data_IF_146127974821
#
_entry.id   IF_146127974821
#
_cell.length_a   1.000
_cell.length_b   1.000
_cell.length_c   1.000
_cell.angle_alpha   90.00
_cell.angle_beta   90.00
_cell.angle_gamma   90.00
#
_symmetry.space_group_name_H-M   'P 1'
#
loop_
_entity.id
_entity.type
_entity.pdbx_description
1 polymer ?
#
# COMPACT_ATOMS: atom_id res chain seq x y z
N UNK A 1 9.64 45.91 -15.79
CA UNK A 1 10.71 44.80 -16.54
C UNK A 1 9.36 43.59 -16.18
N UNK A 2 9.01 42.67 -17.18
CA UNK A 2 7.87 41.85 -17.04
C UNK A 2 8.59 40.73 -16.28
N UNK A 3 7.68 40.01 -15.33
CA UNK A 3 8.17 39.14 -14.26
C UNK A 3 8.56 37.70 -15.21
N UNK A 4 8.87 37.25 -16.49
CA UNK A 4 8.84 36.31 -17.16
C UNK A 4 10.04 35.85 -17.34
N UNK A 5 11.49 36.65 -16.66
CA UNK A 5 12.81 35.72 -16.27
C UNK A 5 12.84 34.87 -15.23
N UNK A 6 12.01 34.90 -14.40
CA UNK A 6 11.71 34.03 -12.97
C UNK A 6 10.91 32.68 -13.63
N UNK A 7 10.48 32.84 -14.44
CA UNK A 7 9.25 31.88 -14.93
C UNK A 7 9.86 30.21 -15.36
N UNK A 8 9.47 29.47 -14.83
CA UNK A 8 10.07 28.19 -15.34
C UNK A 8 9.54 27.98 -16.90
N UNK A 9 9.82 26.46 -17.74
CA UNK A 9 9.66 26.40 -19.15
C UNK A 9 8.19 26.14 -19.44
N UNK A 10 7.53 25.47 -18.58
CA UNK A 10 5.86 25.24 -18.40
C UNK A 10 5.37 26.57 -18.59
N UNK A 11 5.91 27.44 -17.64
CA UNK A 11 5.01 28.49 -17.26
C UNK A 11 5.12 29.65 -18.90
N UNK A 12 6.62 29.89 -18.76
CA UNK A 12 6.75 30.74 -20.26
C UNK A 12 6.01 30.31 -21.64
N UNK A 13 5.67 28.57 -21.58
CA UNK A 13 4.72 28.32 -22.91
C UNK A 13 3.88 28.44 -22.69
N UNK A 14 3.08 28.60 -21.40
CA UNK A 14 1.85 29.10 -21.30
C UNK A 14 1.72 30.72 -21.11
N UNK A 15 2.37 31.03 -21.03
CA UNK A 15 2.22 32.86 -20.84
C UNK A 15 2.22 33.10 -22.63
N UNK A 16 3.39 32.26 -23.24
CA UNK A 16 3.71 32.50 -25.09
C UNK A 16 1.72 32.13 -25.19
N UNK A 17 1.36 31.08 -25.11
CA UNK A 17 0.39 31.13 -25.43
C UNK A 17 -1.23 31.32 -25.70
N UNK A 18 -0.96 32.06 -24.16
CA UNK A 18 -2.26 33.26 -23.72
C UNK A 18 -2.12 34.21 -24.28
N UNK A 19 -0.49 34.77 -24.56
CA UNK A 19 -0.51 35.96 -25.50
C UNK A 19 -0.47 36.24 -26.60
N UNK A 20 -1.06 34.58 -27.26
CA UNK A 20 -1.28 33.90 -28.72
C UNK A 20 0.12 33.91 -29.83
N UNK A 21 1.14 33.52 -29.25
CA UNK A 21 2.03 32.97 -29.64
C UNK A 21 2.09 31.57 -30.23
N UNK A 22 2.55 31.34 -31.28
CA UNK A 22 3.01 29.43 -31.72
C UNK A 22 3.67 29.16 -30.81
N UNK A 23 3.77 27.99 -29.99
CA UNK A 23 4.65 27.14 -28.82
C UNK A 23 4.40 25.76 -29.38
N UNK A 24 6.16 25.56 -29.77
CA UNK A 24 6.34 23.83 -29.83
C UNK A 24 6.69 23.40 -28.48
N UNK A 25 6.62 21.75 -28.58
CA UNK A 25 6.75 21.52 -27.11
C UNK A 25 8.32 21.60 -26.98
N UNK A 26 9.18 21.10 -28.13
CA UNK A 26 10.61 20.57 -28.31
C UNK A 26 11.62 22.15 -27.73
N UNK A 27 10.87 23.73 -27.97
CA UNK A 27 11.60 24.72 -27.54
C UNK A 27 12.34 24.67 -25.94
N UNK A 28 13.42 25.61 -25.88
CA UNK A 28 14.41 25.48 -24.82
C UNK A 28 13.74 27.12 -24.00
N UNK A 29 13.65 26.81 -23.04
CA UNK A 29 13.70 28.04 -21.81
C UNK A 29 13.77 29.24 -22.42
N UNK A 30 15.16 29.15 -23.12
CA UNK A 30 15.67 30.42 -23.68
C UNK A 30 15.33 31.07 -24.67
N UNK A 31 14.14 30.03 -25.86
CA UNK A 31 14.03 30.08 -26.68
C UNK A 31 12.31 30.55 -26.48
N UNK A 32 11.49 30.36 -25.49
CA UNK A 32 10.57 30.69 -25.51
C UNK A 32 10.77 31.96 -24.78
N UNK A 33 11.54 32.91 -23.84
CA UNK A 33 11.96 33.81 -23.51
C UNK A 33 12.07 35.01 -24.29
N UNK A 34 12.55 34.74 -25.58
CA UNK A 34 13.03 35.34 -26.47
C UNK A 34 11.95 35.44 -27.42
N UNK A 35 10.90 34.78 -27.73
CA UNK A 35 9.81 34.47 -28.15
C UNK A 35 8.74 35.57 -28.12
N UNK A 36 8.43 35.33 -26.55
CA UNK A 36 7.45 36.07 -25.87
C UNK A 36 8.26 37.53 -25.76
N UNK A 37 9.67 38.04 -25.34
CA UNK A 37 10.65 39.21 -25.71
C UNK A 37 10.60 39.53 -27.32
N UNK A 38 10.32 39.37 -27.77
CA UNK A 38 10.73 39.85 -29.18
C UNK A 38 9.20 39.36 -29.87
N UNK A 39 8.08 39.64 -29.35
CA UNK A 39 7.05 39.78 -30.07
C UNK A 39 6.45 41.27 -30.00
N UNK A 40 5.20 41.41 -30.52
CA UNK A 40 4.83 42.77 -30.75
C UNK A 40 3.44 42.87 -29.51
N UNK A 41 3.22 41.84 -29.31
CA UNK A 41 2.31 42.01 -27.60
C UNK A 41 3.21 42.27 -26.67
N UNK A 42 4.81 42.04 -26.48
CA UNK A 42 5.32 42.32 -25.54
C UNK A 42 5.97 43.78 -25.35
N UNK A 43 6.34 44.39 -26.87
CA UNK A 43 6.38 45.59 -27.25
C UNK A 43 5.82 46.65 -26.80
N UNK A 44 4.04 46.55 -27.22
CA UNK A 44 3.64 46.93 -27.89
C UNK A 44 2.10 47.07 -26.53
N UNK A 45 1.74 46.24 -26.15
CA UNK A 45 0.81 46.13 -25.06
C UNK A 45 1.70 45.11 -23.79
N UNK A 46 2.44 45.73 -22.79
CA UNK A 46 2.85 45.32 -21.74
C UNK A 46 1.58 44.80 -20.88
N UNK A 47 0.97 45.36 -20.86
CA UNK A 47 -0.50 44.89 -19.63
C UNK A 47 -0.78 43.25 -20.13
N UNK A 48 -1.03 43.31 -21.46
CA UNK A 48 -1.79 41.56 -21.45
C UNK A 48 -0.52 41.10 -21.38
N UNK A 49 1.07 41.10 -21.56
CA UNK A 49 1.99 40.08 -20.88
C UNK A 49 2.11 39.94 -19.31
N UNK A 50 1.76 41.24 -18.72
CA UNK A 50 1.68 41.00 -17.45
C UNK A 50 0.50 40.19 -16.91
N UNK A 51 -0.46 40.73 -17.31
CA UNK A 51 -2.09 39.76 -17.35
C UNK A 51 -1.45 38.30 -17.28
N UNK A 52 -1.03 37.90 -18.32
CA UNK A 52 -0.70 36.68 -18.61
C UNK A 52 0.45 35.70 -17.26
N UNK A 53 1.16 36.82 -17.14
CA UNK A 53 2.26 36.22 -15.75
C UNK A 53 1.73 36.36 -15.05
N UNK A 54 0.57 37.05 -14.15
CA UNK A 54 -0.57 36.79 -13.14
C UNK A 54 -1.09 35.85 -12.80
N UNK A 55 -1.68 35.39 -14.12
CA UNK A 55 -2.52 34.45 -14.43
C UNK A 55 -1.61 33.08 -13.88
N UNK A 56 -1.03 32.65 -14.78
CA UNK A 56 0.33 31.46 -14.61
C UNK A 56 0.87 31.29 -13.14
N UNK A 57 1.18 32.58 -12.60
CA UNK A 57 1.78 32.87 -11.25
C UNK A 57 0.51 31.93 -10.36
N UNK A 58 -0.38 32.75 -10.53
CA UNK A 58 -2.15 32.39 -9.63
C UNK A 58 -2.13 30.96 -9.69
N UNK A 59 -2.69 30.12 -10.42
CA UNK A 59 -2.44 28.65 -10.77
C UNK A 59 -1.39 28.20 -10.39
N UNK A 60 0.08 28.42 -10.24
CA UNK A 60 0.99 27.45 -10.03
C UNK A 60 0.67 27.93 -8.45
N UNK A 61 0.01 28.66 -7.69
CA UNK A 61 0.05 28.88 -6.11
C UNK A 61 -1.01 27.98 -5.49
N UNK A 62 -2.40 28.16 -6.75
CA UNK A 62 -3.33 27.14 -6.32
C UNK A 62 -3.07 25.35 -6.09
N UNK A 63 -1.90 25.46 -7.57
CA UNK A 63 -2.12 23.73 -7.47
C UNK A 63 -0.84 23.31 -6.34
N UNK A 64 -0.09 23.89 -5.88
CA UNK A 64 1.02 23.70 -4.49
C UNK A 64 -0.47 23.36 -3.57
N UNK A 65 -0.92 24.59 -3.12
CA UNK A 65 -2.23 24.17 -1.96
C UNK A 65 -2.50 23.15 -1.69
N UNK A 66 -3.15 22.57 -3.07
CA UNK A 66 -3.86 21.73 -3.58
C UNK A 66 -2.94 19.98 -3.34
N UNK A 67 -1.57 20.05 -3.49
CA UNK A 67 -0.85 19.02 -3.45
C UNK A 67 -0.20 18.92 -2.09
N UNK A 68 -0.65 19.79 -1.41
CA UNK A 68 0.27 19.98 0.40
C UNK A 68 -0.91 19.70 1.07
N UNK A 69 -1.84 19.86 0.33
CA UNK A 69 -3.82 18.81 1.26
C UNK A 69 -3.67 17.39 1.16
N UNK A 70 -3.53 17.34 -0.48
CA UNK A 70 -3.17 15.84 -0.48
C UNK A 70 -2.22 15.09 0.05
N UNK A 71 -0.97 15.69 0.63
CA UNK A 71 -0.10 14.77 1.00
C UNK A 71 -0.63 14.90 2.71
N UNK A 72 -1.15 15.61 3.19
CA UNK A 72 -1.24 15.50 4.50
C UNK A 72 -2.23 15.04 4.57
N UNK A 73 -3.50 15.07 4.10
CA UNK A 73 -4.86 13.78 4.11
C UNK A 73 -4.05 12.07 3.74
N UNK A 74 -2.82 12.46 3.03
CA UNK A 74 -2.34 10.75 2.95
C UNK A 74 -1.94 10.12 4.40
N UNK A 75 -1.08 11.47 4.48
CA UNK A 75 -0.47 10.96 6.29
C UNK A 75 -1.43 10.50 7.44
N UNK A 76 -2.21 11.71 7.10
CA UNK A 76 -3.46 11.16 8.13
C UNK A 76 -4.37 9.52 8.21
N UNK A 77 -4.31 9.35 6.83
CA UNK A 77 -4.47 8.09 6.51
C UNK A 77 -3.87 7.08 7.06
N UNK A 78 -2.50 6.64 6.50
CA UNK A 78 -1.47 6.09 7.15
C UNK A 78 -1.38 6.49 8.27
N UNK A 79 -1.12 6.90 9.52
CA UNK A 79 -1.33 7.11 10.55
C UNK A 79 -2.41 6.32 11.27
N UNK A 80 -3.54 6.42 10.92
CA UNK A 80 -4.77 5.78 10.96
C UNK A 80 -4.72 4.49 11.15
N UNK A 81 -3.84 3.48 9.52
CA UNK A 81 -3.40 2.28 9.67
C UNK A 81 -2.62 1.93 10.38
N UNK A 82 -2.01 2.75 11.04
CA UNK A 82 -0.61 1.83 11.91
C UNK A 82 -1.02 2.09 13.28
N UNK A 83 -2.24 3.34 14.05
CA UNK A 83 -2.97 2.95 14.87
C UNK A 83 -4.06 1.64 14.85
N UNK A 84 -4.61 1.34 14.40
CA UNK A 84 -5.28 0.52 13.57
C UNK A 84 -4.64 -1.50 14.18
N UNK A 85 -3.44 -1.00 12.98
CA UNK A 85 -2.47 -2.26 13.42
C UNK A 85 -2.14 -1.99 14.79
N UNK A 86 -1.40 -1.11 15.43
CA UNK A 86 -0.90 -1.50 16.78
C UNK A 86 -2.00 -1.83 18.09
N UNK A 87 -3.68 -1.46 17.83
CA UNK A 87 -4.54 -1.58 18.39
C UNK A 87 -4.95 -3.12 18.43
N UNK A 88 -4.92 -3.61 16.99
CA UNK A 88 -5.04 -5.38 16.45
C UNK A 88 -3.89 -6.20 17.18
N UNK A 89 -2.52 -5.39 17.61
CA UNK A 89 -1.77 -6.23 17.68
C UNK A 89 -1.95 -6.02 19.29
N UNK A 90 -2.37 -5.02 20.19
CA UNK A 90 -2.48 -4.79 21.60
C UNK A 90 -3.49 -5.51 21.82
N UNK A 91 -4.33 -5.94 21.15
CA UNK A 91 -6.09 -6.94 21.96
C UNK A 91 -5.57 -7.84 21.34
N UNK A 92 -4.97 -8.81 20.32
CA UNK A 92 -4.32 -9.90 20.22
C UNK A 92 -3.23 -10.77 21.60
N UNK A 93 -2.18 -9.89 21.87
CA UNK A 93 -1.59 -9.90 23.20
C UNK A 93 -1.92 -10.93 24.02
N UNK A 94 -2.85 -10.08 24.81
CA UNK A 94 -4.13 -10.93 25.87
C UNK A 94 -4.66 -12.34 25.56
N UNK A 95 -4.93 -12.18 24.56
CA UNK A 95 -5.29 -13.78 23.69
C UNK A 95 -4.57 -15.44 24.06
N UNK A 96 -3.29 -14.63 23.27
CA UNK A 96 -1.45 -15.53 23.37
C UNK A 96 -1.03 -15.97 24.50
N UNK A 97 -1.36 -14.76 25.79
CA UNK A 97 -0.65 -15.06 27.17
C UNK A 97 -1.97 -15.98 27.64
N UNK A 98 -2.94 -16.03 27.55
CA UNK A 98 -4.03 -16.79 28.39
C UNK A 98 -4.27 -18.12 27.41
N UNK A 99 -3.89 -18.36 26.23
CA UNK A 99 -3.14 -19.63 25.68
C UNK A 99 -2.27 -20.41 26.18
N UNK A 100 -1.32 -19.46 26.34
CA UNK A 100 -0.33 -20.15 26.58
C UNK A 100 -0.78 -20.68 28.53
N UNK A 101 -1.19 -19.94 29.60
CA UNK A 101 -1.48 -19.91 30.56
C UNK A 101 -2.21 -21.19 30.49
N UNK A 102 -3.26 -21.55 29.54
CA UNK A 102 -4.07 -22.95 29.82
C UNK A 102 -3.34 -24.31 29.58
N UNK A 103 -2.51 -23.90 28.77
CA UNK A 103 -1.32 -25.10 28.34
C UNK A 103 -0.50 -25.24 29.23
N UNK A 104 0.16 -24.67 30.17
CA UNK A 104 1.04 -24.90 31.28
C UNK A 104 -0.13 -25.80 32.46
N UNK A 105 -1.28 -25.30 32.76
CA UNK A 105 -1.71 -25.92 33.76
C UNK A 105 -2.68 -27.77 33.46
N UNK A 106 -2.04 -28.11 32.08
CA UNK A 106 -2.42 -29.76 31.51
C UNK A 106 -1.26 -30.48 31.98
N UNK A 107 -0.07 -30.13 32.19
CA UNK A 107 0.67 -30.90 32.35
C UNK A 107 1.05 -31.09 34.03
N UNK A 108 0.12 -31.01 35.01
CA UNK A 108 0.47 -31.32 35.91
C UNK A 108 -0.79 -32.28 36.87
N UNK A 109 -1.30 -33.12 35.88
CA UNK A 109 -1.88 -35.03 36.67
C UNK A 109 -1.17 -35.52 37.06
N UNK A 110 -0.64 -36.32 38.58
CA UNK A 110 -0.09 -37.26 39.01
C UNK A 110 -1.14 -38.62 38.19
N UNK A 111 -0.80 -39.12 37.28
CA UNK A 111 -1.06 -40.10 37.59
C UNK A 111 -1.35 -41.04 38.89
N UNK A 112 -1.57 -41.31 39.13
CA UNK A 112 -2.17 -42.46 40.23
C UNK A 112 -1.82 -43.63 39.56
N UNK A 113 -1.11 -43.97 39.67
CA UNK A 113 -1.38 -46.19 38.83
C UNK A 113 -1.68 -46.83 40.32
N UNK A 114 -3.00 -47.07 40.44
CA UNK A 114 -3.68 -48.21 41.07
C UNK A 114 -3.08 -49.46 40.99
N UNK A 115 -2.28 -50.04 41.70
CA UNK A 115 -1.69 -51.55 41.73
C UNK A 115 -3.15 -52.35 41.26
N UNK A 116 -3.49 -52.82 40.64
CA UNK A 116 -4.68 -54.00 40.20
C UNK A 116 -3.63 -55.11 41.46
N UNK A 117 -4.50 -55.61 42.11
CA UNK A 117 -3.74 -56.90 42.93
C UNK A 117 -4.73 -57.79 41.91
N UNK A 118 -4.62 -59.05 41.75
CA UNK A 118 -5.02 -60.03 40.92
C UNK A 118 -6.16 -60.79 41.93
N UNK A 119 -7.50 -60.34 41.55
CA UNK A 119 -9.10 -61.27 41.77
C UNK A 119 -8.40 -63.07 41.53
N UNK A 120 -8.27 -63.82 42.35
CA UNK A 120 -8.36 -65.09 42.00
C UNK A 120 -10.23 -65.19 41.94
N UNK A 121 -11.00 -65.03 41.26
CA UNK A 121 -12.04 -66.26 40.76
C UNK A 121 -13.04 -65.36 39.71
N UNK A 122 -12.87 -66.33 38.52
CA UNK A 122 -13.94 -66.50 37.70
C UNK A 122 -13.31 -66.18 36.14
N UNK A 123 -13.14 -67.91 35.45
CA UNK A 123 -13.06 -68.47 34.09
C UNK A 123 -12.52 -68.00 33.04
N UNK A 124 -12.37 -68.20 32.36
CA UNK A 124 -11.51 -67.54 30.74
C UNK A 124 -12.90 -68.12 29.69
N UNK A 125 -12.96 -67.22 28.81
CA UNK A 125 -13.99 -67.91 27.51
C UNK A 125 -12.65 -67.52 26.84
N UNK A 126 -12.27 -68.40 26.20
CA UNK A 126 -11.49 -68.70 24.93
C UNK A 126 -12.70 -68.87 23.61
N UNK A 127 -12.16 -67.98 22.76
CA UNK A 127 -12.41 -68.08 21.24
C UNK A 127 -11.90 -67.01 20.44
N UNK A 128 -10.57 -66.71 20.02
CA UNK A 128 -10.01 -67.13 18.66
C UNK A 128 -10.25 -66.49 17.93
N UNK A 129 -9.12 -66.16 17.35
CA UNK A 129 -8.75 -65.30 15.85
C UNK A 129 -9.86 -64.24 15.12
N UNK A 130 -9.03 -63.39 14.13
CA UNK A 130 -7.96 -63.50 13.32
C UNK A 130 -7.06 -62.28 12.97
N UNK A 131 -5.93 -62.04 13.09
CA UNK A 131 -5.42 -61.08 11.94
C UNK A 131 -5.18 -61.15 10.82
N UNK A 132 -5.20 -60.73 9.91
CA UNK A 132 -5.17 -60.60 8.32
C UNK A 132 -5.71 -59.88 7.74
N UNK A 133 -5.51 -58.32 6.22
CA UNK A 133 -4.11 -58.40 5.24
C UNK A 133 -3.77 -57.25 4.93
N UNK A 134 -3.11 -56.19 4.96
CA UNK A 134 -2.78 -56.03 4.32
C UNK A 134 -3.03 -56.36 2.70
N UNK A 135 -3.72 -54.92 1.82
CA UNK A 135 -2.86 -55.21 0.37
C UNK A 135 -3.38 -53.74 0.05
N UNK A 136 -2.02 -52.88 -0.59
CA UNK A 136 -1.89 -52.38 -2.31
C UNK A 136 -2.62 -51.17 -2.77
N UNK A 137 -2.56 -50.60 -2.80
CA UNK A 137 -1.45 -49.46 -3.84
C UNK A 137 -2.30 -50.06 -5.47
N UNK A 138 -2.13 -48.90 -5.79
CA UNK A 138 -2.34 -48.97 -7.07
C UNK A 138 -3.66 -48.68 -7.80
N UNK A 139 -3.52 -46.88 -8.39
CA UNK A 139 -4.27 -46.28 -9.30
C UNK A 139 -3.58 -45.02 -10.14
N UNK A 140 -2.70 -44.96 -10.31
CA UNK A 140 -1.70 -44.52 -11.10
C UNK A 140 -2.50 -44.97 -12.65
N UNK A 141 -3.01 -43.85 -13.56
CA UNK A 141 -3.20 -43.77 -15.01
C UNK A 141 -3.42 -42.41 -14.86
N UNK A 142 -2.43 -41.41 -15.03
CA UNK A 142 -1.62 -41.26 -16.89
C UNK A 142 -2.46 -40.35 -17.45
N UNK A 143 -2.67 -39.19 -17.50
CA UNK A 143 -1.92 -38.16 -18.46
C UNK A 143 -2.60 -38.00 -19.62
N UNK A 144 -2.56 -36.85 -20.46
CA UNK A 144 -2.45 -36.29 -21.45
C UNK A 144 -4.13 -35.78 -21.84
N UNK A 145 -4.38 -34.23 -22.26
CA UNK A 145 -3.98 -32.99 -23.20
C UNK A 145 -4.40 -33.83 -24.75
N UNK A 146 -6.01 -33.29 -24.69
CA UNK A 146 -6.06 -31.99 -26.16
C UNK A 146 -7.16 -31.52 -25.40
#
# INVERSE_FOLDING_TARGET
>A
MSGIAKLKKVELRTVAEEIGLVVNEGMKKSELRRLIEDSDVFKNDNEAVKSAVEDVLETRNKKSDQDSEIEIERLKIERIKLELQLAILKSALPQLEASNMLNAQAIHFPTANKAIMPNKNTIPQRFSNAKKEKEADQNFHSNFTE
#
